data_IF_277442017871
#
_entry.id   IF_277442017871
#
_cell.length_a   1.000
_cell.length_b   1.000
_cell.length_c   1.000
_cell.angle_alpha   90.00
_cell.angle_beta   90.00
_cell.angle_gamma   90.00
#
_symmetry.space_group_name_H-M   'P 1'
#
loop_
_entity.id
_entity.type
_entity.pdbx_description
1 polymer ?
#
# COMPACT_ATOMS: atom_id res chain seq x y z
N UNK A 1 -27.17 46.62 -37.54
CA UNK A 1 -26.22 46.23 -37.16
C UNK A 1 -26.11 45.62 -36.09
N UNK A 2 -26.72 44.37 -35.48
CA UNK A 2 -26.78 43.67 -34.40
C UNK A 2 -25.57 42.66 -33.68
N UNK A 3 -24.69 43.40 -32.89
CA UNK A 3 -23.23 42.54 -31.86
C UNK A 3 -24.23 41.91 -31.22
N UNK A 4 -23.70 40.35 -31.73
CA UNK A 4 -23.72 39.20 -30.92
C UNK A 4 -21.97 39.23 -30.13
N UNK A 5 -22.35 39.45 -28.76
CA UNK A 5 -21.08 38.90 -27.94
C UNK A 5 -21.10 37.69 -27.47
N UNK A 6 -20.07 36.93 -27.78
CA UNK A 6 -20.28 35.46 -27.71
C UNK A 6 -19.18 35.56 -26.30
N UNK A 7 -20.03 35.02 -25.13
CA UNK A 7 -19.20 34.53 -23.76
C UNK A 7 -18.64 33.53 -23.88
N UNK A 8 -17.43 33.69 -24.06
CA UNK A 8 -15.98 32.08 -23.95
C UNK A 8 -16.39 31.95 -22.61
N UNK A 9 -16.97 31.04 -22.03
CA UNK A 9 -16.76 30.20 -21.18
C UNK A 9 -15.37 29.25 -21.06
N UNK A 10 -14.21 30.02 -20.38
CA UNK A 10 -13.29 29.09 -20.17
C UNK A 10 -13.16 28.41 -18.96
N UNK A 11 -13.29 27.48 -18.90
CA UNK A 11 -13.45 26.09 -18.02
C UNK A 11 -11.63 25.72 -18.23
N UNK A 12 -11.27 26.18 -16.91
CA UNK A 12 -10.14 25.66 -16.28
C UNK A 12 -10.00 24.42 -15.76
N UNK A 13 -9.24 23.63 -16.08
CA UNK A 13 -9.18 22.38 -15.92
C UNK A 13 -8.07 22.29 -14.42
N UNK A 14 -8.14 21.89 -13.87
CA UNK A 14 -7.07 22.15 -12.55
C UNK A 14 -6.93 20.72 -12.47
N UNK A 15 -5.72 20.20 -13.41
CA UNK A 15 -5.12 18.93 -13.02
C UNK A 15 -4.34 18.86 -11.31
N UNK A 16 -5.22 17.86 -10.78
CA UNK A 16 -4.62 17.70 -9.36
C UNK A 16 -3.63 17.05 -9.85
N UNK A 17 -2.26 16.91 -9.66
CA UNK A 17 -0.99 16.25 -9.55
C UNK A 17 -1.37 14.80 -9.23
N UNK A 18 -1.94 14.06 -9.16
CA UNK A 18 -1.75 12.89 -8.69
C UNK A 18 -0.45 12.40 -8.50
N UNK A 19 0.01 12.21 -7.35
CA UNK A 19 1.59 11.59 -6.79
C UNK A 19 1.70 10.25 -7.04
N UNK A 20 1.87 9.58 -8.82
CA UNK A 20 1.78 8.37 -8.78
C UNK A 20 3.03 7.82 -7.87
N UNK A 21 2.46 6.66 -6.43
CA UNK A 21 3.16 6.52 -5.36
C UNK A 21 4.62 5.61 -6.38
N UNK A 22 6.12 5.36 -6.86
CA UNK A 22 6.69 4.66 -7.52
C UNK A 22 6.32 3.52 -6.70
N UNK A 23 5.89 2.30 -7.62
CA UNK A 23 5.85 0.82 -7.58
C UNK A 23 7.57 0.48 -6.75
N UNK A 24 7.42 -0.23 -5.37
CA UNK A 24 8.88 -0.21 -4.65
C UNK A 24 8.42 -1.49 -4.26
N UNK A 25 9.43 -2.88 -4.81
CA UNK A 25 9.21 -3.91 -4.08
C UNK A 25 9.81 -4.05 -2.79
N UNK A 26 9.20 -4.83 -2.10
CA UNK A 26 10.26 -5.10 -0.52
C UNK A 26 11.80 -5.58 -0.91
N UNK A 27 12.37 -5.34 0.05
CA UNK A 27 13.78 -5.88 -0.16
C UNK A 27 13.70 -7.08 -0.33
N UNK A 28 14.73 -8.18 -0.19
CA UNK A 28 15.22 -9.19 -0.43
C UNK A 28 15.73 -9.73 1.91
N UNK A 29 15.40 -10.64 2.24
CA UNK A 29 15.64 -11.30 3.04
C UNK A 29 16.73 -12.51 3.19
N UNK A 30 16.97 -13.11 4.16
CA UNK A 30 17.59 -14.20 4.25
C UNK A 30 16.05 -15.28 4.82
N UNK A 31 15.22 -15.08 5.37
CA UNK A 31 14.24 -15.49 5.24
C UNK A 31 13.57 -15.82 4.43
N UNK A 32 13.18 -17.14 4.10
CA UNK A 32 12.49 -17.95 3.18
C UNK A 32 10.83 -16.83 2.72
N UNK A 33 10.28 -17.21 1.63
CA UNK A 33 9.21 -16.81 1.54
C UNK A 33 9.10 -15.97 0.00
N UNK A 34 7.52 -15.25 -0.06
CA UNK A 34 7.09 -14.56 -1.03
C UNK A 34 7.29 -12.71 -1.55
N UNK A 35 7.30 -12.43 -1.99
CA UNK A 35 7.56 -10.99 -2.67
C UNK A 35 5.67 -10.79 -3.09
N UNK A 36 4.79 -9.77 -2.56
CA UNK A 36 3.60 -10.03 -2.61
C UNK A 36 3.43 -8.23 -2.72
N UNK A 37 2.45 -7.96 -3.28
CA UNK A 37 2.06 -6.78 -3.73
C UNK A 37 0.92 -6.15 -2.75
N UNK A 38 0.89 -4.76 -1.98
CA UNK A 38 -0.15 -4.15 -1.44
C UNK A 38 -1.11 -3.80 -2.57
N UNK A 39 -2.49 -4.47 -1.41
CA UNK A 39 -3.92 -4.11 -2.48
C UNK A 39 -4.12 -2.74 -2.07
N UNK A 40 -3.91 -2.67 -0.87
CA UNK A 40 -4.31 -1.18 -0.01
C UNK A 40 -3.31 -0.63 0.92
N UNK A 41 -3.72 0.52 1.52
CA UNK A 41 -3.02 1.16 2.47
C UNK A 41 -3.50 0.08 3.45
N UNK A 42 -2.09 -0.11 4.47
CA UNK A 42 -2.52 -1.01 5.55
C UNK A 42 -1.82 -0.46 6.44
N UNK A 43 -2.02 -1.44 7.98
CA UNK A 43 -0.49 -0.90 9.04
C UNK A 43 0.42 -2.13 8.90
N UNK A 44 1.44 -1.99 8.96
CA UNK A 44 2.35 -3.30 9.81
C UNK A 44 1.97 -3.33 11.24
N UNK A 45 1.85 -4.18 12.22
CA UNK A 45 1.93 -4.27 13.62
C UNK A 45 2.74 -5.10 14.50
N UNK A 46 2.59 -5.30 15.68
CA UNK A 46 3.44 -6.28 16.51
C UNK A 46 3.23 -7.73 16.10
N UNK A 47 1.51 -7.26 16.59
CA UNK A 47 0.78 -9.27 16.07
C UNK A 47 -0.37 -8.53 15.64
N UNK A 48 -0.93 -9.63 15.38
CA UNK A 48 -2.74 -9.80 14.93
C UNK A 48 -3.40 -8.33 15.65
N UNK A 49 -4.33 -7.70 15.30
CA UNK A 49 -4.79 -6.65 16.44
C UNK A 49 -4.03 -5.59 17.32
N UNK A 50 -3.08 -5.99 17.55
CA UNK A 50 -2.10 -5.48 18.21
C UNK A 50 -1.03 -3.91 17.77
N UNK A 51 -0.15 -3.36 18.30
CA UNK A 51 0.57 -2.00 18.21
C UNK A 51 0.85 -1.26 16.73
N UNK A 52 0.76 -0.64 16.14
CA UNK A 52 0.93 -0.09 14.79
C UNK A 52 2.53 0.28 15.13
N UNK A 53 3.08 -0.29 14.24
CA UNK A 53 4.35 -0.01 14.06
C UNK A 53 5.04 0.71 12.84
N UNK A 54 4.67 0.56 11.94
CA UNK A 54 4.17 1.31 10.35
C UNK A 54 3.09 1.54 9.64
N UNK A 55 2.83 2.47 8.84
CA UNK A 55 2.07 2.56 7.66
C UNK A 55 2.55 1.91 6.26
N UNK A 56 2.19 0.85 5.64
CA UNK A 56 2.75 0.64 4.16
C UNK A 56 1.38 1.33 3.59
N UNK A 57 2.32 1.42 2.56
CA UNK A 57 1.52 1.96 0.96
C UNK A 57 0.81 1.30 0.55
N UNK A 58 -0.29 1.08 -0.64
CA UNK A 58 -0.92 0.79 -1.17
C UNK A 58 0.11 0.72 -2.56
N UNK A 59 0.42 -0.65 -3.49
CA UNK A 59 1.09 -0.53 -4.82
C UNK A 59 2.05 -0.79 -4.34
N UNK A 60 2.82 -0.60 -3.48
CA UNK A 60 4.41 -1.34 -3.04
C UNK A 60 4.85 -2.50 -2.56
N UNK A 61 5.95 -3.06 -2.55
CA UNK A 61 5.78 -4.73 -2.07
C UNK A 61 5.76 -4.90 -0.53
N UNK A 62 5.46 -5.93 -0.27
CA UNK A 62 5.14 -6.72 1.03
C UNK A 62 6.49 -8.17 0.81
N UNK A 63 7.47 -8.12 1.68
CA UNK A 63 8.06 -9.06 1.69
C UNK A 63 7.12 -10.57 3.06
N UNK A 64 6.33 -11.62 2.11
CA UNK A 64 6.11 -12.25 3.59
C UNK A 64 7.39 -13.70 4.10
N UNK A 65 7.45 -13.85 4.83
CA UNK A 65 8.70 -14.27 5.51
C UNK A 65 8.36 -16.17 5.57
N UNK A 66 6.93 -16.41 4.81
CA UNK A 66 6.85 -18.08 5.41
C UNK A 66 5.60 -18.17 6.64
N UNK A 67 5.43 -17.13 7.53
CA UNK A 67 4.41 -17.30 9.26
C UNK A 67 3.17 -17.02 8.76
N UNK A 68 2.29 -17.55 9.24
CA UNK A 68 1.26 -16.95 9.27
C UNK A 68 0.24 -17.49 10.84
N UNK A 69 -0.78 -16.29 10.79
CA UNK A 69 -1.37 -16.39 12.51
C UNK A 69 -2.59 -15.82 11.84
N UNK A 70 -3.73 -17.32 12.13
CA UNK A 70 -5.49 -17.04 11.49
C UNK A 70 -6.24 -16.85 13.10
N UNK A 71 -6.71 -15.81 13.08
CA UNK A 71 -7.35 -15.62 13.85
C UNK A 71 -8.79 -14.47 13.50
N UNK A 72 -10.07 -14.43 14.41
CA UNK A 72 -11.12 -13.47 14.03
C UNK A 72 -11.23 -13.89 12.34
N UNK A 73 -10.99 -14.84 12.23
CA UNK A 73 -11.60 -15.28 10.46
C UNK A 73 -10.44 -14.33 9.83
N UNK A 74 -9.50 -13.78 9.89
CA UNK A 74 -8.64 -13.70 9.10
C UNK A 74 -7.12 -14.07 9.54
N UNK A 75 -6.54 -14.10 8.21
CA UNK A 75 -5.21 -14.53 7.97
C UNK A 75 -4.28 -13.64 8.12
N UNK A 76 -3.23 -13.34 9.38
CA UNK A 76 -2.04 -12.59 9.25
C UNK A 76 -0.75 -12.89 9.00
N UNK A 77 -0.14 -12.53 7.81
CA UNK A 77 1.25 -12.60 7.20
C UNK A 77 2.44 -11.94 8.16
N UNK A 78 3.13 -12.75 7.96
CA UNK A 78 4.58 -11.98 8.71
C UNK A 78 5.43 -11.47 7.98
N UNK A 79 6.12 -10.51 7.71
CA UNK A 79 7.35 -9.69 7.25
C UNK A 79 7.26 -8.40 7.31
N UNK A 80 8.15 -7.44 5.70
CA UNK A 80 8.09 -6.36 6.20
C UNK A 80 7.97 -5.60 4.72
N UNK A 81 7.80 -4.40 4.98
CA UNK A 81 7.43 -3.45 3.92
C UNK A 81 8.28 -3.17 3.08
N UNK A 82 8.17 -2.81 1.88
CA UNK A 82 9.28 -1.80 1.00
C UNK A 82 9.99 -0.24 1.49
N UNK A 83 8.77 0.16 2.85
CA UNK A 83 9.08 1.32 3.66
C UNK A 83 10.43 1.24 4.38
N UNK A 84 10.73 0.30 5.19
CA UNK A 84 11.76 -0.01 5.72
C UNK A 84 11.61 -1.97 6.18
N UNK A 85 13.49 -2.05 5.39
CA UNK A 85 13.38 -3.67 5.73
C UNK A 85 13.57 -4.39 7.23
N UNK A 86 13.84 -3.05 7.49
CA UNK A 86 14.54 -3.47 9.02
C UNK A 86 13.29 -3.86 9.90
N UNK A 87 11.99 -3.18 9.82
CA UNK A 87 11.06 -3.85 10.93
C UNK A 87 10.21 -5.10 10.27
N UNK A 88 9.64 -5.93 10.95
CA UNK A 88 9.06 -7.09 11.02
C UNK A 88 7.89 -6.75 10.97
N UNK A 89 6.63 -7.04 11.15
CA UNK A 89 5.80 -7.18 11.27
C UNK A 89 4.50 -7.70 10.90
N UNK A 90 2.96 -8.32 11.31
CA UNK A 90 1.72 -8.30 10.82
C UNK A 90 1.02 -7.97 9.55
N UNK A 91 0.65 -8.22 9.10
CA UNK A 91 -0.14 -7.83 7.70
C UNK A 91 -1.54 -8.61 7.83
N UNK A 92 -2.68 -8.25 6.86
CA UNK A 92 -3.80 -8.63 6.87
C UNK A 92 -3.25 -9.52 5.49
N UNK A 93 -3.49 -10.47 5.36
CA UNK A 93 -3.20 -11.70 4.12
C UNK A 93 -4.13 -10.90 2.97
N UNK A 94 -5.68 -10.27 3.19
CA UNK A 94 -6.14 -9.89 2.34
C UNK A 94 -6.20 -8.68 1.52
N UNK A 95 -5.22 -7.96 2.39
CA UNK A 95 -4.12 -6.79 1.71
C UNK A 95 -3.23 -6.63 0.57
N UNK A 96 -2.83 -8.32 0.57
CA UNK A 96 -1.74 -8.61 -0.19
C UNK A 96 -2.53 -9.48 -1.38
N UNK A 97 -1.17 -9.29 -2.62
CA UNK A 97 -1.39 -10.31 -3.53
C UNK A 97 -0.31 -11.10 -3.73
N UNK A 98 -0.35 -12.48 -3.31
CA UNK A 98 0.78 -13.21 -3.56
C UNK A 98 0.56 -14.11 -4.65
#
# INVERSE_FOLDING_TARGET
MKRRILHVLTIAVVAIPGTAVAAAPASASDAPGFVCNLTQNTWLRTAPHGQVLRTLTAGRGFRWHGQGWSEDNDTWIYGHGAEDPSIDGWVPAGNTTC
#
